data_IF_173404568265
#
_entry.id   IF_173404568265
#
_cell.length_a   1.000
_cell.length_b   1.000
_cell.length_c   1.000
_cell.angle_alpha   90.00
_cell.angle_beta   90.00
_cell.angle_gamma   90.00
#
_symmetry.space_group_name_H-M   'P 1'
#
loop_
_entity.id
_entity.type
_entity.pdbx_description
1 polymer ?
#
# COMPACT_ATOMS: atom_id res chain seq x y z
N UNK A 1 21.02 26.34 6.75
CA UNK A 1 21.32 24.88 6.32
C UNK A 1 20.78 24.16 7.04
N UNK A 2 19.70 23.11 6.92
CA UNK A 2 18.71 22.28 7.11
C UNK A 2 18.62 20.72 6.05
N UNK A 3 19.08 20.04 6.64
CA UNK A 3 19.17 18.93 5.80
C UNK A 3 18.01 18.37 6.07
N UNK A 4 17.01 18.32 4.87
CA UNK A 4 16.28 17.88 4.23
C UNK A 4 16.16 16.03 4.38
N UNK A 5 15.27 15.30 5.29
CA UNK A 5 16.02 14.02 5.39
C UNK A 5 15.57 13.10 3.93
N UNK A 6 16.08 12.36 3.32
CA UNK A 6 15.63 11.37 2.66
C UNK A 6 14.65 10.62 2.81
N UNK A 7 13.56 10.80 2.17
CA UNK A 7 12.33 10.09 2.50
C UNK A 7 12.55 8.45 2.10
N UNK A 8 12.57 7.75 3.47
CA UNK A 8 12.18 6.13 3.66
C UNK A 8 11.41 5.35 2.35
N UNK A 9 10.34 6.35 1.78
CA UNK A 9 9.40 6.19 0.91
C UNK A 9 9.51 5.27 -0.42
N UNK A 10 10.52 4.38 -0.80
CA UNK A 10 10.67 4.12 -1.99
C UNK A 10 11.07 2.63 -2.01
N UNK A 11 11.34 2.06 -0.66
CA UNK A 11 11.39 0.51 -0.22
C UNK A 11 10.76 -0.38 -0.49
N UNK A 12 9.62 -0.65 -0.57
CA UNK A 12 8.67 -1.40 -0.63
C UNK A 12 7.39 -1.62 -1.59
N UNK A 13 7.21 -0.62 -2.51
CA UNK A 13 6.21 -0.99 -3.77
C UNK A 13 7.08 -1.55 -4.66
N UNK A 14 8.71 -2.15 -4.80
CA UNK A 14 9.08 -3.00 -6.02
C UNK A 14 9.32 -3.96 -5.79
N UNK A 15 7.85 -4.74 -4.97
CA UNK A 15 8.20 -6.12 -4.42
C UNK A 15 8.39 -7.38 -5.54
N UNK A 16 7.40 -6.87 -6.46
CA UNK A 16 7.22 -8.46 -7.35
C UNK A 16 7.69 -8.70 -8.37
N UNK A 17 7.29 -7.74 -9.38
CA UNK A 17 7.62 -6.92 -10.84
C UNK A 17 9.35 -7.19 -11.14
N UNK A 18 9.80 -6.18 -9.74
CA UNK A 18 11.24 -6.58 -9.93
C UNK A 18 12.28 -7.57 -9.61
N UNK A 19 11.41 -8.61 -8.82
CA UNK A 19 12.10 -9.80 -8.19
C UNK A 19 11.87 -10.40 -9.78
N UNK A 20 11.27 -10.85 -10.50
CA UNK A 20 10.54 -11.39 -11.55
C UNK A 20 11.45 -11.14 -12.89
N UNK A 21 11.70 -9.33 -13.20
CA UNK A 21 12.91 -9.10 -14.07
C UNK A 21 14.09 -9.46 -13.95
N UNK A 22 14.68 -9.37 -12.70
CA UNK A 22 15.71 -9.56 -12.13
C UNK A 22 15.64 -11.08 -12.35
N UNK A 23 15.02 -11.90 -12.30
CA UNK A 23 15.37 -13.27 -12.46
C UNK A 23 15.48 -14.20 -14.29
N UNK A 24 14.23 -13.47 -14.70
CA UNK A 24 14.53 -13.34 -16.39
C UNK A 24 15.85 -12.94 -16.47
N UNK A 25 16.77 -11.79 -15.97
CA UNK A 25 17.86 -11.51 -16.43
C UNK A 25 19.11 -12.41 -16.05
N UNK A 26 18.88 -13.42 -14.94
CA UNK A 26 20.12 -13.95 -14.77
C UNK A 26 19.77 -14.86 -15.40
N UNK A 27 17.90 -15.65 -15.41
CA UNK A 27 18.13 -16.74 -16.32
C UNK A 27 18.44 -16.47 -18.23
N UNK A 28 18.68 -15.37 -18.53
CA UNK A 28 19.37 -15.21 -19.84
C UNK A 28 20.56 -15.63 -20.02
N UNK A 29 21.37 -15.08 -18.74
CA UNK A 29 22.51 -16.14 -19.11
C UNK A 29 22.90 -17.72 -18.71
N UNK A 30 21.87 -17.95 -18.77
CA UNK A 30 21.94 -19.47 -18.58
C UNK A 30 21.39 -19.92 -20.06
N UNK A 31 22.20 -21.55 -20.43
CA UNK A 31 22.25 -21.59 -21.87
C UNK A 31 21.24 -23.15 -21.52
N UNK A 32 19.97 -22.24 -21.73
CA UNK A 32 18.76 -23.37 -21.58
C UNK A 32 18.23 -23.12 -23.23
N UNK A 33 18.03 -24.61 -23.62
CA UNK A 33 17.18 -25.04 -24.56
C UNK A 33 16.03 -23.85 -24.32
N UNK A 34 15.46 -24.36 -25.55
CA UNK A 34 14.36 -23.10 -26.43
C UNK A 34 13.09 -23.69 -25.34
N UNK A 35 12.60 -25.27 -25.20
CA UNK A 35 11.57 -25.60 -24.76
C UNK A 35 11.45 -25.27 -22.64
N UNK A 36 12.16 -25.18 -22.36
CA UNK A 36 12.78 -25.02 -20.98
C UNK A 36 13.01 -23.32 -20.96
N UNK A 37 13.39 -22.81 -21.72
CA UNK A 37 13.15 -21.18 -21.98
C UNK A 37 11.98 -20.60 -22.05
N UNK A 38 10.96 -21.29 -22.74
CA UNK A 38 9.03 -21.20 -22.74
C UNK A 38 8.46 -21.26 -21.51
N UNK A 39 8.95 -22.51 -21.18
CA UNK A 39 8.03 -23.20 -20.16
C UNK A 39 8.61 -21.89 -19.03
N UNK A 40 9.43 -21.92 -18.42
CA UNK A 40 9.91 -20.84 -17.66
C UNK A 40 9.25 -19.21 -17.86
N UNK A 41 9.09 -18.74 -19.20
CA UNK A 41 8.64 -17.36 -18.94
C UNK A 41 7.27 -17.53 -18.88
N UNK A 42 6.75 -18.83 -19.54
CA UNK A 42 5.26 -19.05 -18.88
C UNK A 42 5.31 -18.73 -17.38
N UNK A 43 5.74 -19.83 -16.59
CA UNK A 43 5.44 -19.85 -15.24
C UNK A 43 5.94 -18.62 -14.67
N UNK A 44 6.86 -17.94 -15.22
CA UNK A 44 6.79 -16.77 -14.56
C UNK A 44 5.81 -15.31 -14.65
N UNK A 45 5.34 -15.51 -16.10
CA UNK A 45 4.21 -14.86 -16.28
C UNK A 45 2.90 -15.07 -15.24
N UNK A 46 2.61 -16.61 -15.57
CA UNK A 46 1.94 -17.06 -14.12
C UNK A 46 2.10 -16.78 -13.07
N UNK A 47 3.32 -16.43 -12.57
CA UNK A 47 3.63 -15.95 -11.36
C UNK A 47 3.45 -14.81 -10.56
N UNK A 48 3.98 -13.71 -11.80
CA UNK A 48 3.68 -12.22 -11.68
C UNK A 48 2.21 -11.87 -11.91
N UNK A 49 1.24 -12.70 -12.34
CA UNK A 49 0.07 -12.10 -12.26
C UNK A 49 -0.75 -12.34 -10.96
N UNK A 50 -0.50 -13.69 -10.45
CA UNK A 50 -0.80 -14.27 -9.02
C UNK A 50 -0.28 -13.56 -8.13
N UNK A 51 1.23 -12.90 -7.92
CA UNK A 51 1.10 -12.17 -7.39
C UNK A 51 0.77 -10.76 -6.77
N UNK A 52 0.58 -9.84 -8.31
CA UNK A 52 0.18 -8.63 -8.96
C UNK A 52 -1.48 -8.93 -8.25
N UNK A 53 -2.24 -10.03 -8.15
CA UNK A 53 -3.69 -10.10 -7.39
C UNK A 53 -3.34 -10.54 -6.17
N UNK A 54 -2.57 -11.04 -5.54
CA UNK A 54 -2.33 -11.07 -3.97
C UNK A 54 -1.93 -9.58 -3.50
N UNK A 55 -1.28 -8.74 -3.77
CA UNK A 55 -0.78 -7.57 -3.79
C UNK A 55 -2.17 -6.59 -3.59
N UNK A 56 -3.03 -6.94 -4.95
CA UNK A 56 -4.13 -5.71 -4.74
C UNK A 56 -5.22 -6.14 -3.51
N UNK A 57 -5.28 -7.69 -3.43
CA UNK A 57 -6.50 -8.19 -2.11
C UNK A 57 -5.75 -7.29 -0.77
N UNK A 58 -4.30 -7.32 -0.78
CA UNK A 58 -3.73 -7.17 0.45
C UNK A 58 -3.69 -5.80 0.32
N UNK A 59 -3.46 -4.64 -0.27
CA UNK A 59 -4.26 -3.12 -0.01
C UNK A 59 -5.23 -3.10 -0.40
N UNK A 60 -6.51 -3.78 -0.54
CA UNK A 60 -7.81 -3.48 0.15
C UNK A 60 -8.23 -3.93 0.82
N UNK A 61 -7.78 -5.00 1.38
CA UNK A 61 -7.85 -5.62 2.64
C UNK A 61 -7.44 -4.37 3.89
N UNK A 62 -6.16 -3.94 3.51
CA UNK A 62 -5.64 -3.16 4.80
C UNK A 62 -6.47 -1.69 4.77
N UNK A 63 -6.81 -1.34 3.62
CA UNK A 63 -7.51 -0.28 3.53
C UNK A 63 -9.22 -0.10 4.11
N UNK A 64 -9.83 -1.38 4.30
CA UNK A 64 -10.59 -1.45 5.08
C UNK A 64 -10.36 -1.45 6.20
N UNK A 65 -9.58 -2.04 6.66
CA UNK A 65 -8.48 -2.11 7.81
C UNK A 65 -8.64 -0.79 8.81
N UNK A 66 -7.93 0.22 7.65
CA UNK A 66 -7.74 1.81 7.97
C UNK A 66 -9.24 2.65 8.07
N UNK A 67 -10.16 2.33 6.91
CA UNK A 67 -11.57 2.49 7.19
C UNK A 67 -12.32 2.45 8.85
N UNK A 68 -12.44 1.31 9.11
CA UNK A 68 -12.70 0.78 10.46
C UNK A 68 -12.17 1.29 11.75
N UNK A 69 -10.71 1.43 11.43
CA UNK A 69 -9.72 2.08 12.66
C UNK A 69 -10.00 3.89 12.60
N UNK A 70 -10.75 4.33 11.52
CA UNK A 70 -11.39 5.44 11.29
C UNK A 70 -12.72 5.72 12.27
N UNK A 71 -13.30 5.36 11.67
CA UNK A 71 -14.85 4.55 12.84
C UNK A 71 -14.60 4.84 13.95
N UNK A 72 -13.66 3.80 14.56
CA UNK A 72 -13.47 3.36 16.08
C UNK A 72 -13.02 4.98 16.60
N UNK A 73 -12.16 5.45 16.06
CA UNK A 73 -11.80 6.81 16.45
C UNK A 73 -12.76 7.81 16.55
N UNK A 74 -13.44 8.06 15.64
CA UNK A 74 -14.36 8.91 15.30
C UNK A 74 -15.99 8.65 16.32
N UNK A 75 -16.08 7.67 16.58
CA UNK A 75 -16.83 7.15 17.84
C UNK A 75 -16.47 7.75 19.27
N UNK A 76 -15.01 7.74 19.45
CA UNK A 76 -14.29 8.17 20.79
C UNK A 76 -14.47 9.59 20.65
N UNK A 77 -14.38 10.64 18.97
CA UNK A 77 -14.79 11.45 19.14
C UNK A 77 -15.78 12.45 19.41
N UNK A 78 -16.59 11.24 19.76
CA UNK A 78 -18.03 12.19 20.40
C UNK A 78 -18.05 12.77 21.13
N UNK A 79 -17.36 11.98 22.05
CA UNK A 79 -17.04 13.04 23.54
C UNK A 79 -16.87 14.16 23.05
N UNK A 80 -16.49 15.01 22.21
CA UNK A 80 -16.69 16.53 22.02
C UNK A 80 -17.84 16.73 21.92
N UNK A 81 -18.92 16.04 21.64
CA UNK A 81 -20.36 16.64 21.73
C UNK A 81 -20.94 17.24 23.25
N UNK A 82 -20.31 16.04 24.38
CA UNK A 82 -20.56 16.11 25.68
C UNK A 82 -20.24 17.39 26.13
N UNK A 83 -18.92 18.05 25.71
CA UNK A 83 -18.03 19.09 26.31
C UNK A 83 -19.27 20.24 26.71
N UNK A 84 -18.71 20.64 27.70
CA UNK A 84 -19.60 21.89 28.19
C UNK A 84 -18.75 22.95 27.44
N UNK A 85 -19.52 24.20 27.35
CA UNK A 85 -18.44 25.32 26.47
C UNK A 85 -17.32 26.05 27.41
N UNK A 86 -17.60 25.57 28.94
CA UNK A 86 -16.09 26.23 30.00
C UNK A 86 -15.97 24.81 30.52
N UNK A 87 -15.37 23.93 30.03
CA UNK A 87 -14.73 23.05 29.96
C UNK A 87 -13.46 23.04 30.99
N UNK A 88 -13.70 23.15 32.17
CA UNK A 88 -12.40 23.64 33.29
C UNK A 88 -11.18 22.77 32.81
N UNK A 89 -11.15 20.90 32.40
CA UNK A 89 -10.19 20.59 32.35
C UNK A 89 -9.48 20.97 30.87
N UNK A 90 -8.52 21.45 30.85
CA UNK A 90 -7.99 22.06 29.46
C UNK A 90 -7.11 20.38 28.90
N UNK A 91 -6.62 19.35 29.58
CA UNK A 91 -6.08 18.77 29.42
C UNK A 91 -7.09 17.87 27.62
N UNK A 92 -8.18 17.55 28.09
CA UNK A 92 -9.05 16.76 27.57
C UNK A 92 -9.24 17.82 25.91
N UNK A 93 -8.85 18.57 25.58
CA UNK A 93 -8.14 19.14 24.59
C UNK A 93 -7.37 19.06 23.63
N UNK A 94 -6.55 18.44 24.23
CA UNK A 94 -5.13 17.50 24.17
C UNK A 94 -5.62 16.62 23.25
N UNK A 95 -6.11 15.80 24.37
CA UNK A 95 -6.05 14.45 24.05
C UNK A 95 -6.99 13.76 22.65
N UNK A 96 -8.13 14.79 22.78
CA UNK A 96 -9.01 14.76 21.54
C UNK A 96 -8.13 15.69 20.11
N UNK A 97 -7.60 17.00 20.55
CA UNK A 97 -6.68 16.81 19.65
C UNK A 97 -5.99 15.24 18.96
N UNK A 98 -4.90 14.88 19.75
CA UNK A 98 -4.64 13.52 19.16
C UNK A 98 -5.27 12.71 18.65
N UNK A 99 -6.68 12.56 18.72
CA UNK A 99 -7.57 11.39 18.32
C UNK A 99 -7.47 11.88 16.88
N UNK A 100 -8.09 13.56 16.75
CA UNK A 100 -7.94 14.27 15.59
C UNK A 100 -6.72 13.87 14.40
N UNK A 101 -5.71 13.90 15.08
CA UNK A 101 -4.01 13.36 14.03
C UNK A 101 -3.89 12.02 13.85
N UNK A 102 -4.66 11.07 14.78
CA UNK A 102 -4.52 9.73 14.61
C UNK A 102 -5.98 9.26 13.22
N UNK A 103 -6.59 10.44 12.99
CA UNK A 103 -7.89 10.02 12.23
C UNK A 103 -7.04 10.64 11.04
N UNK A 104 -6.24 11.85 10.68
CA UNK A 104 -5.39 12.24 9.74
C UNK A 104 -4.51 11.44 9.33
N UNK A 105 -3.62 10.34 10.30
CA UNK A 105 -2.82 9.67 9.63
C UNK A 105 -3.34 8.61 9.39
N UNK A 106 -4.23 7.88 9.93
CA UNK A 106 -5.09 6.49 9.36
C UNK A 106 -5.95 6.79 8.14
N UNK A 107 -6.02 8.07 8.04
CA UNK A 107 -6.70 8.13 6.62
C UNK A 107 -5.47 8.40 5.45
N UNK A 108 -4.40 9.22 5.79
CA UNK A 108 -3.18 9.05 5.14
C UNK A 108 -2.72 7.61 4.19
N UNK A 109 -3.01 6.96 5.58
CA UNK A 109 -2.62 5.25 5.11
C UNK A 109 -3.34 4.42 4.48
N UNK A 110 -4.66 5.00 4.32
CA UNK A 110 -5.68 4.09 3.61
C UNK A 110 -5.44 4.39 1.87
N UNK A 111 -5.35 6.33 2.16
CA UNK A 111 -5.20 6.95 0.94
C UNK A 111 -4.03 6.36 0.10
N UNK A 112 -2.76 5.92 0.92
CA UNK A 112 -1.53 5.30 0.24
C UNK A 112 -1.96 4.01 -0.21
N UNK A 113 -2.57 3.22 0.19
CA UNK A 113 -3.49 2.13 -0.43
C UNK A 113 -3.96 1.88 -1.67
N UNK A 114 -4.80 3.25 -1.44
CA UNK A 114 -5.82 3.28 -2.56
C UNK A 114 -4.80 3.88 -3.99
N UNK A 115 -3.70 4.65 -3.51
CA UNK A 115 -2.88 4.96 -4.29
C UNK A 115 -2.14 3.98 -4.87
N UNK A 116 -1.57 2.90 -4.46
CA UNK A 116 -1.12 1.59 -4.37
C UNK A 116 -2.07 0.85 -5.73
N UNK A 117 -3.24 1.05 -5.20
CA UNK A 117 -3.47 -0.09 -6.52
C UNK A 117 -3.80 0.81 -7.98
N UNK A 118 -4.48 1.92 -8.02
CA UNK A 118 -4.07 2.69 -8.92
C UNK A 118 -3.00 2.91 -9.62
N UNK A 119 -1.55 2.53 -9.19
CA UNK A 119 -0.52 2.02 -10.38
C UNK A 119 -0.51 0.88 -10.67
N UNK A 120 -1.36 -0.17 -10.00
CA UNK A 120 -1.17 -1.63 -10.24
C UNK A 120 -1.76 -1.80 -11.34
N UNK A 121 -0.85 -2.48 -12.82
CA UNK A 121 -1.87 -2.95 -14.01
C UNK A 121 -3.44 -3.75 -13.36
N UNK A 122 -4.11 -2.76 -14.21
CA UNK A 122 -5.40 -4.09 -14.08
C UNK A 122 -5.18 -5.17 -14.78
N UNK A 123 -5.54 -6.54 -14.10
CA UNK A 123 -5.36 -7.46 -14.64
C UNK A 123 -6.14 -7.70 -16.24
N UNK A 124 -4.76 -8.00 -17.00
CA UNK A 124 -5.36 -8.56 -18.49
C UNK A 124 -5.08 -7.33 -19.61
N UNK A 125 -4.57 -6.09 -19.30
CA UNK A 125 -3.81 -5.42 -20.37
C UNK A 125 -2.82 -6.27 -20.86
N UNK A 126 -3.11 -6.75 -22.28
CA UNK A 126 -2.47 -7.27 -22.77
C UNK A 126 -1.21 -6.69 -23.37
N UNK A 127 -0.01 -7.35 -22.78
CA UNK A 127 1.03 -6.53 -23.82
C UNK A 127 1.30 -6.99 -24.90
N UNK A 128 0.75 -6.18 -25.66
CA UNK A 128 0.84 -5.92 -27.15
C UNK A 128 2.31 -6.16 -27.65
N UNK A 129 2.83 -6.59 -28.08
CA UNK A 129 4.82 -6.62 -28.48
C UNK A 129 4.76 -5.38 -29.43
N UNK A 130 5.35 -4.77 -30.25
CA UNK A 130 5.48 -3.96 -31.33
C UNK A 130 6.53 -4.85 -32.23
#
# INVERSE_FOLDING_TARGET
MGSKPASSFDRRAHGSGSVVRRIKTVIAGVDLDCECRARLDEALTRFTALEQRRVQREHLVRARQHRERIEAIVDLLREVDELAAAEPDRSVYTELALLFDEVAATAGEGALCMRSLAILPADGAEFSPS
#
